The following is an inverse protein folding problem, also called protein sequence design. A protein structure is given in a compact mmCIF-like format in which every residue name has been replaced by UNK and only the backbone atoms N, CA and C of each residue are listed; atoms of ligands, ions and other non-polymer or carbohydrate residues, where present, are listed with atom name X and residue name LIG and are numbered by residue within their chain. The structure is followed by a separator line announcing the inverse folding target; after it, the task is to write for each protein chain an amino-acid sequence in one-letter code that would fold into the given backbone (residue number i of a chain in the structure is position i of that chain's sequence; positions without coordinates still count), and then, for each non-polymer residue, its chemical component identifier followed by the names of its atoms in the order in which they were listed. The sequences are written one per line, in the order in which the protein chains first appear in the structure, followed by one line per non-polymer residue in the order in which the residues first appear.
data_IF_493794315670
#
_entry.id   IF_493794315670
#
_cell.length_a   1.000
_cell.length_b   1.000
_cell.length_c   1.000
_cell.angle_alpha   90.00
_cell.angle_beta   90.00
_cell.angle_gamma   90.00
#
_symmetry.space_group_name_H-M   'P 1'
#
loop_
_entity.id
_entity.type
_entity.pdbx_description
1 polymer ?
#
# COMPACT_ATOMS: atom_id res chain seq x y z
N UNK A 1 -62.19 49.13 14.69
CA UNK A 1 -61.09 49.30 14.92
C UNK A 1 -59.90 48.44 14.80
N UNK A 2 -59.18 48.46 13.88
CA UNK A 2 -58.09 48.94 12.91
C UNK A 2 -57.27 49.36 14.17
N UNK A 3 -55.68 49.31 13.77
CA UNK A 3 -54.49 49.03 13.55
C UNK A 3 -53.45 49.92 14.61
N UNK A 4 -52.46 49.77 14.68
CA UNK A 4 -51.74 49.16 14.02
C UNK A 4 -50.17 49.81 14.97
N UNK A 5 -49.11 48.98 14.09
CA UNK A 5 -47.55 49.64 14.24
C UNK A 5 -47.02 50.29 15.10
N UNK A 6 -45.49 50.27 15.96
CA UNK A 6 -44.08 49.92 15.56
C UNK A 6 -43.05 50.46 16.15
N UNK A 7 -42.01 49.24 16.19
CA UNK A 7 -40.91 50.06 16.31
C UNK A 7 -39.73 50.49 17.40
N UNK A 8 -38.56 50.08 17.16
CA UNK A 8 -37.41 50.38 17.43
C UNK A 8 -36.85 50.83 19.08
N UNK A 9 -35.53 50.40 19.27
CA UNK A 9 -34.25 49.75 19.47
C UNK A 9 -33.36 50.24 20.32
N UNK A 10 -32.47 49.02 20.61
CA UNK A 10 -30.97 49.33 21.46
C UNK A 10 -30.99 49.39 22.74
N UNK A 11 -29.96 48.90 23.70
CA UNK A 11 -28.52 48.46 23.43
C UNK A 11 -27.95 47.72 24.93
N UNK A 12 -26.30 47.17 24.65
CA UNK A 12 -25.94 47.11 25.96
C UNK A 12 -26.09 45.58 27.17
N UNK A 13 -25.57 45.17 27.02
CA UNK A 13 -23.80 43.98 27.16
C UNK A 13 -23.64 43.69 28.70
N UNK A 14 -23.21 42.41 28.49
CA UNK A 14 -22.98 41.61 29.92
C UNK A 14 -22.49 40.32 29.55
N UNK A 15 -21.78 39.38 29.27
CA UNK A 15 -21.09 39.04 29.86
C UNK A 15 -21.28 37.80 30.36
N UNK A 16 -19.72 36.98 30.29
CA UNK A 16 -19.35 35.25 30.92
C UNK A 16 -19.74 34.16 31.10
N UNK A 17 -19.88 33.23 30.90
CA UNK A 17 -19.41 31.98 31.34
C UNK A 17 -20.29 30.97 32.51
N UNK A 18 -20.69 29.80 31.49
CA UNK A 18 -20.41 28.78 31.76
C UNK A 18 -21.97 28.09 32.83
N UNK A 19 -22.28 26.28 32.77
CA UNK A 19 -21.77 25.49 32.02
C UNK A 19 -22.46 24.37 31.70
N UNK A 20 -22.38 23.60 30.89
CA UNK A 20 -22.76 21.79 30.56
C UNK A 20 -24.43 21.93 30.92
N UNK A 21 -24.69 20.90 29.55
CA UNK A 21 -24.34 19.64 29.14
C UNK A 21 -24.68 19.09 28.23
N UNK A 22 -23.95 18.45 27.45
CA UNK A 22 -24.34 16.56 26.72
C UNK A 22 -24.79 17.03 24.90
N UNK A 23 -24.19 17.45 23.97
CA UNK A 23 -24.85 17.17 23.08
C UNK A 23 -23.56 15.96 22.67
N UNK A 24 -24.38 14.95 22.36
CA UNK A 24 -23.87 13.05 21.50
C UNK A 24 -23.19 13.80 20.46
N UNK A 25 -21.95 13.49 20.44
CA UNK A 25 -21.04 13.20 18.95
C UNK A 25 -21.40 13.17 18.05
N UNK A 26 -22.26 12.97 17.10
CA UNK A 26 -22.95 12.26 15.63
C UNK A 26 -21.42 12.83 14.86
N UNK A 27 -19.88 12.30 15.17
CA UNK A 27 -19.43 12.01 13.77
C UNK A 27 -19.80 12.13 12.64
N UNK A 28 -20.11 12.93 11.51
CA UNK A 28 -20.37 12.69 10.23
C UNK A 28 -19.10 12.32 9.48
N UNK A 29 -19.21 11.25 8.92
CA UNK A 29 -18.31 10.26 8.15
C UNK A 29 -18.40 11.35 6.97
N UNK A 30 -17.29 12.47 6.59
CA UNK A 30 -17.33 12.88 5.55
C UNK A 30 -17.01 12.00 4.42
N UNK A 31 -17.59 11.99 3.51
CA UNK A 31 -17.57 11.47 2.32
C UNK A 31 -16.00 11.54 1.50
N UNK A 32 -15.31 10.58 1.15
CA UNK A 32 -13.95 11.12 0.74
C UNK A 32 -14.32 11.28 -1.24
N UNK A 33 -13.84 12.45 -0.82
CA UNK A 33 -14.03 13.17 -2.69
C UNK A 33 -13.90 12.27 -3.55
N UNK A 34 -14.35 12.49 -4.69
CA UNK A 34 -14.73 10.93 -5.75
C UNK A 34 -13.05 10.54 -6.37
N UNK A 35 -12.32 11.68 -6.26
CA UNK A 35 -11.06 11.75 -7.01
C UNK A 35 -10.46 10.06 -6.32
N UNK A 36 -10.11 10.15 -4.78
CA UNK A 36 -10.24 9.13 -4.01
C UNK A 36 -10.21 7.79 -4.62
N UNK A 37 -11.64 7.69 -5.59
CA UNK A 37 -12.17 6.18 -5.39
C UNK A 37 -11.87 5.49 -6.97
N UNK A 38 -11.03 6.62 -7.80
CA UNK A 38 -11.00 6.49 -9.23
C UNK A 38 -9.21 6.08 -9.27
N UNK A 39 -8.53 6.65 -7.98
CA UNK A 39 -6.45 6.67 -8.22
C UNK A 39 -7.11 5.20 -7.96
N UNK A 40 -7.56 4.34 -7.15
CA UNK A 40 -7.37 3.16 -6.66
C UNK A 40 -7.87 1.99 -7.31
N UNK A 41 -9.43 2.28 -7.88
CA UNK A 41 -9.96 1.04 -8.24
C UNK A 41 -9.81 0.49 -10.28
N UNK A 42 -8.19 1.35 -10.66
CA UNK A 42 -7.82 1.19 -11.98
C UNK A 42 -6.65 -0.32 -12.09
N UNK A 43 -6.45 -1.26 -10.84
CA UNK A 43 -5.93 -2.10 -11.11
C UNK A 43 -7.62 -3.62 -11.19
N UNK A 44 -7.73 -3.38 -12.62
CA UNK A 44 -8.83 -4.52 -13.19
C UNK A 44 -8.41 -5.46 -12.89
N UNK A 45 -9.54 -6.09 -11.78
CA UNK A 45 -10.05 -7.40 -11.80
C UNK A 45 -10.55 -7.51 -12.75
N UNK A 46 -10.40 -8.35 -13.79
CA UNK A 46 -11.23 -9.44 -14.48
C UNK A 46 -10.02 -10.35 -15.41
N UNK A 47 -9.54 -11.85 -14.85
CA UNK A 47 -9.24 -12.49 -15.44
C UNK A 47 -9.54 -13.83 -14.86
N UNK A 48 -10.48 -14.71 -14.48
CA UNK A 48 -10.50 -16.05 -13.80
C UNK A 48 -9.81 -16.91 -14.54
N UNK A 49 -8.42 -16.77 -14.14
CA UNK A 49 -7.82 -17.77 -14.14
C UNK A 49 -8.09 -18.97 -12.81
N UNK A 50 -8.14 -20.27 -12.68
CA UNK A 50 -7.84 -20.47 -11.16
C UNK A 50 -6.12 -20.50 -11.05
N UNK A 51 -5.99 -19.95 -10.23
CA UNK A 51 -4.25 -18.78 -10.02
C UNK A 51 -3.98 -20.38 -8.96
N UNK A 52 -3.29 -21.31 -9.76
CA UNK A 52 -2.37 -22.57 -9.34
C UNK A 52 -1.16 -21.39 -8.69
N UNK A 53 -1.02 -21.71 -7.00
CA UNK A 53 0.05 -20.69 -6.73
C UNK A 53 0.37 -22.50 -6.19
N UNK A 54 2.07 -22.73 -5.87
CA UNK A 54 2.73 -23.52 -5.80
C UNK A 54 3.83 -23.75 -5.25
N UNK A 55 4.20 -24.29 -3.93
CA UNK A 55 5.11 -24.73 -3.01
C UNK A 55 5.87 -25.67 -2.60
N UNK A 56 6.99 -25.92 -3.02
CA UNK A 56 7.60 -27.06 -2.86
C UNK A 56 6.52 -28.36 -3.51
N UNK A 57 6.39 -28.29 -4.28
CA UNK A 57 5.20 -29.16 -5.62
C UNK A 57 3.98 -29.40 -4.82
N UNK A 58 3.65 -28.74 -3.78
CA UNK A 58 2.70 -28.70 -3.45
C UNK A 58 1.62 -27.23 -3.84
N UNK A 59 0.25 -27.66 -4.27
CA UNK A 59 -0.71 -26.85 -5.06
C UNK A 59 -1.83 -26.47 -4.56
N UNK A 60 -1.80 -25.10 -4.04
CA UNK A 60 -2.75 -24.05 -3.64
C UNK A 60 -3.94 -24.20 -4.72
N UNK A 61 -5.40 -24.36 -4.32
CA UNK A 61 -6.32 -24.12 -4.98
C UNK A 61 -7.10 -23.28 -4.01
N UNK A 62 -7.35 -21.93 -4.99
CA UNK A 62 -8.81 -21.41 -5.00
C UNK A 62 -9.82 -21.94 -5.87
N UNK A 63 -10.83 -21.87 -4.83
CA UNK A 63 -12.26 -22.40 -5.57
C UNK A 63 -13.46 -21.43 -5.58
N UNK A 64 -14.21 -21.32 -6.58
CA UNK A 64 -15.52 -20.52 -7.18
C UNK A 64 -16.18 -19.30 -5.68
N UNK A 65 -15.80 -19.72 -4.26
CA UNK A 65 -16.80 -19.80 -3.69
C UNK A 65 -15.18 -18.44 -2.84
N UNK A 66 -14.44 -18.85 -3.08
CA UNK A 66 -13.41 -17.80 -2.09
C UNK A 66 -12.86 -18.44 -1.02
N UNK A 67 -12.82 -19.44 -1.15
CA UNK A 67 -11.97 -20.62 -0.08
C UNK A 67 -10.92 -21.13 -0.90
N UNK A 68 -10.28 -21.31 -0.24
CA UNK A 68 -8.58 -22.10 -0.49
C UNK A 68 -8.71 -23.76 -0.33
N UNK A 69 -7.87 -24.99 -1.00
CA UNK A 69 -7.59 -26.09 -0.59
C UNK A 69 -5.93 -26.17 -1.28
N UNK A 70 -5.55 -26.89 -0.03
CA UNK A 70 -4.00 -27.59 -0.32
C UNK A 70 -4.06 -28.40 -0.87
N UNK A 71 -3.46 -29.30 -1.65
CA UNK A 71 -3.10 -30.53 -1.94
C UNK A 71 -1.45 -30.79 -2.23
N UNK A 72 -1.04 -32.08 -1.78
CA UNK A 72 0.15 -32.69 -1.84
C UNK A 72 0.72 -32.23 -2.98
N UNK A 73 2.40 -32.95 -3.24
CA UNK A 73 3.07 -33.05 -4.45
C UNK A 73 2.43 -34.81 -5.51
N UNK A 74 1.21 -35.43 -4.52
CA UNK A 74 0.39 -36.42 -5.27
C UNK A 74 -0.75 -36.11 -5.91
N UNK A 75 -1.23 -34.94 -5.39
CA UNK A 75 -2.32 -34.49 -5.11
C UNK A 75 -3.60 -34.71 -4.55
N UNK A 76 -3.18 -35.32 -3.44
CA UNK A 76 -4.39 -35.74 -2.26
C UNK A 76 -4.69 -34.19 -1.45
N UNK A 77 -5.70 -34.10 -1.07
CA UNK A 77 -6.10 -32.92 -0.42
C UNK A 77 -5.93 -32.91 1.32
N UNK A 78 -5.06 -31.94 1.43
CA UNK A 78 -4.55 -31.83 2.99
C UNK A 78 -5.89 -31.10 4.03
N UNK A 79 -5.59 -29.76 3.41
CA UNK A 79 -6.18 -28.78 3.51
C UNK A 79 -7.36 -28.15 3.37
N UNK A 80 -8.91 -27.98 3.47
CA UNK A 80 -9.96 -27.70 2.71
C UNK A 80 -10.43 -26.53 3.39
N UNK A 81 -11.20 -25.87 2.59
CA UNK A 81 -12.31 -24.64 3.41
C UNK A 81 -10.98 -23.82 4.23
N UNK A 82 -10.21 -23.27 3.67
CA UNK A 82 -9.14 -22.16 3.88
C UNK A 82 -9.77 -20.87 3.61
N UNK A 83 -9.84 -19.77 4.74
CA UNK A 83 -9.79 -18.55 4.46
C UNK A 83 -9.18 -17.73 3.42
N UNK A 84 -7.82 -18.35 3.33
CA UNK A 84 -6.36 -17.89 2.92
C UNK A 84 -6.01 -18.82 2.66
N UNK A 85 -5.38 -19.03 1.91
CA UNK A 85 -4.04 -19.83 1.23
C UNK A 85 -2.93 -19.14 0.24
N UNK A 86 -1.64 -18.96 0.65
CA UNK A 86 -0.72 -18.44 -0.68
C UNK A 86 0.65 -18.64 0.21
N UNK A 87 1.43 -18.91 -1.03
CA UNK A 87 2.93 -19.39 -1.09
C UNK A 87 3.69 -18.48 -0.59
N UNK A 88 4.64 -18.00 1.04
CA UNK A 88 5.81 -17.55 1.27
C UNK A 88 6.85 -17.16 0.21
N UNK A 89 7.00 -18.49 0.11
CA UNK A 89 7.97 -18.94 -0.74
C UNK A 89 8.34 -20.51 -1.64
N UNK A 90 9.48 -20.49 -2.52
CA UNK A 90 8.80 -21.90 -2.66
C UNK A 90 8.80 -23.21 -1.80
N UNK A 91 9.69 -22.69 -0.46
CA UNK A 91 9.41 -24.13 0.78
C UNK A 91 8.47 -23.69 1.49
N UNK A 92 7.52 -22.88 1.70
CA UNK A 92 6.37 -22.44 2.90
C UNK A 92 5.45 -21.48 2.23
N UNK A 93 4.61 -21.53 3.05
CA UNK A 93 2.97 -21.34 2.83
C UNK A 93 2.27 -21.12 3.94
N UNK A 94 1.71 -19.84 4.04
CA UNK A 94 0.58 -18.89 5.06
C UNK A 94 -0.68 -19.46 4.74
N UNK A 95 -1.66 -19.94 6.03
CA UNK A 95 -2.60 -19.66 5.59
C UNK A 95 -3.33 -19.38 6.74
N UNK A 96 -4.77 -18.62 6.22
CA UNK A 96 -5.98 -18.67 7.27
C UNK A 96 -7.17 -19.57 7.49
N UNK A 97 -8.01 -20.69 8.75
CA UNK A 97 -8.26 -21.15 8.92
C UNK A 97 -9.87 -20.84 9.19
N UNK A 98 -10.77 -21.58 8.85
CA UNK A 98 -11.83 -20.72 9.48
C UNK A 98 -12.09 -20.24 10.65
N UNK A 99 -11.72 -20.50 11.86
CA UNK A 99 -11.27 -20.05 13.34
C UNK A 99 -10.54 -19.00 13.07
N UNK A 100 -10.17 -17.77 11.81
CA UNK A 100 -9.36 -16.84 12.13
C UNK A 100 -7.96 -17.17 12.51
N UNK A 101 -7.32 -18.71 12.95
CA UNK A 101 -6.00 -19.03 12.94
C UNK A 101 -5.14 -18.86 11.64
N UNK A 102 -3.91 -18.00 11.79
CA UNK A 102 -3.05 -18.28 10.68
C UNK A 102 -1.86 -19.08 11.19
N UNK A 103 -1.61 -20.07 10.09
CA UNK A 103 -0.63 -21.16 10.14
C UNK A 103 0.67 -21.17 9.36
N UNK A 104 1.70 -21.52 9.56
CA UNK A 104 2.97 -21.16 8.17
C UNK A 104 2.82 -23.27 8.11
N UNK A 105 3.23 -23.30 6.80
CA UNK A 105 3.28 -24.66 7.11
C UNK A 105 4.79 -24.74 5.86
N UNK A 106 5.48 -26.24 5.70
CA UNK A 106 6.74 -26.08 5.10
C UNK A 106 6.23 -26.81 3.99
N UNK A 107 7.36 -27.70 3.56
CA UNK A 107 7.22 -28.20 1.86
C UNK A 107 6.58 -29.72 2.26
N UNK A 108 6.36 -29.86 3.60
CA UNK A 108 5.80 -31.33 3.65
C UNK A 108 4.79 -31.32 4.58
N UNK A 109 4.12 -29.80 4.12
CA UNK A 109 2.75 -29.52 4.78
C UNK A 109 2.51 -29.77 6.53
N UNK A 110 3.68 -29.70 7.24
CA UNK A 110 3.72 -29.18 9.04
C UNK A 110 3.83 -27.82 8.68
N UNK A 111 3.30 -27.81 10.26
CA UNK A 111 3.18 -26.22 10.77
C UNK A 111 4.70 -25.89 11.84
N UNK A 112 5.00 -24.89 10.97
CA UNK A 112 6.14 -24.22 11.52
C UNK A 112 6.00 -23.07 12.50
N UNK A 113 7.03 -22.90 13.36
CA UNK A 113 6.77 -21.15 13.78
C UNK A 113 7.08 -20.35 13.01
N UNK A 114 8.16 -20.57 12.38
CA UNK A 114 8.64 -19.60 11.18
C UNK A 114 8.94 -19.97 9.96
N UNK A 115 9.17 -19.31 8.63
CA UNK A 115 9.07 -19.23 7.42
C UNK A 115 10.51 -19.02 7.08
N UNK A 116 11.39 -19.52 7.19
CA UNK A 116 12.65 -18.58 6.59
C UNK A 116 13.12 -18.78 5.20
N UNK A 117 13.37 -17.51 4.61
CA UNK A 117 13.33 -17.63 2.98
C UNK A 117 14.80 -17.72 2.84
N UNK A 118 15.38 -18.12 2.48
CA UNK A 118 16.85 -17.98 1.74
C UNK A 118 16.96 -17.39 0.23
N UNK A 119 17.16 -16.10 0.56
CA UNK A 119 17.27 -15.51 -0.95
C UNK A 119 18.69 -15.75 -1.34
N UNK A 120 18.33 -16.64 -2.30
CA UNK A 120 19.91 -16.64 -3.24
C UNK A 120 19.53 -16.49 -4.87
N UNK A 121 19.21 -15.48 -5.38
CA UNK A 121 19.39 -15.03 -7.11
C UNK A 121 20.40 -15.22 -7.50
N UNK A 122 21.26 -16.59 -8.58
CA UNK A 122 22.16 -15.92 -8.90
C UNK A 122 21.85 -15.50 -10.62
N UNK A 123 22.04 -14.31 -10.58
CA UNK A 123 22.28 -14.17 -12.12
C UNK A 123 23.12 -12.38 -12.70
N UNK A 124 23.07 -12.05 -13.94
CA UNK A 124 23.95 -11.33 -13.59
C UNK A 124 22.64 -10.43 -13.98
N UNK A 125 22.68 -9.16 -13.45
CA UNK A 125 21.46 -7.78 -13.43
C UNK A 125 21.96 -6.82 -13.53
N UNK A 126 21.09 -5.74 -14.26
CA UNK A 126 21.35 -4.58 -14.60
C UNK A 126 21.22 -3.80 -12.88
N UNK A 127 22.42 -2.66 -12.77
CA UNK A 127 22.32 -1.92 -11.48
C UNK A 127 22.14 -0.59 -11.73
N UNK A 128 21.56 0.09 -11.04
CA UNK A 128 21.04 1.59 -11.37
C UNK A 128 21.74 2.59 -9.99
N UNK A 129 22.08 3.44 -10.34
CA UNK A 129 21.84 4.69 -9.34
C UNK A 129 21.24 5.58 -9.82
N UNK A 130 20.27 5.62 -8.81
CA UNK A 130 18.79 6.93 -8.94
C UNK A 130 19.34 7.82 -8.31
N UNK A 131 18.57 9.35 -8.52
CA UNK A 131 19.06 10.39 -7.90
C UNK A 131 18.18 11.65 -8.10
N UNK A 132 17.54 12.25 -7.50
CA UNK A 132 17.01 13.64 -7.34
C UNK A 132 17.88 14.52 -7.24
N UNK A 133 17.67 15.06 -8.39
CA UNK A 133 18.62 16.94 -8.44
C UNK A 133 17.58 17.24 -8.22
N UNK A 134 18.09 18.99 -8.14
CA UNK A 134 17.56 20.04 -8.21
C UNK A 134 18.22 20.52 -9.28
N UNK A 135 17.35 21.26 -10.02
CA UNK A 135 17.79 22.11 -11.18
C UNK A 135 17.05 23.19 -11.19
N UNK A 136 17.13 24.73 -11.41
CA UNK A 136 16.31 26.04 -10.94
C UNK A 136 15.05 25.40 -10.12
N UNK A 137 14.12 25.96 -10.63
CA UNK A 137 13.02 25.84 -9.71
C UNK A 137 12.30 24.31 -9.98
N UNK A 138 12.84 23.35 -10.41
CA UNK A 138 12.40 21.79 -10.67
C UNK A 138 13.29 21.08 -9.82
N UNK A 139 12.34 19.81 -9.44
CA UNK A 139 12.96 18.74 -9.06
C UNK A 139 13.30 17.72 -10.05
N UNK A 140 14.46 17.39 -10.61
CA UNK A 140 14.79 16.04 -11.66
C UNK A 140 14.83 14.61 -11.10
N UNK A 141 14.55 13.76 -11.38
CA UNK A 141 14.68 12.20 -10.82
C UNK A 141 15.33 11.81 -11.69
N UNK A 142 16.62 10.98 -12.33
CA UNK A 142 17.24 10.60 -12.68
C UNK A 142 17.70 9.34 -12.44
N UNK A 143 17.96 8.65 -13.83
CA UNK A 143 18.47 6.71 -13.21
C UNK A 143 19.25 6.52 -14.10
N UNK A 144 20.75 6.17 -13.84
CA UNK A 144 21.65 5.85 -14.11
C UNK A 144 22.14 4.07 -14.19
N UNK A 145 21.95 3.59 -15.32
CA UNK A 145 22.48 1.93 -15.63
C UNK A 145 24.04 2.11 -15.42
N UNK A 146 24.79 0.88 -14.52
CA UNK A 146 26.39 1.23 -13.61
C UNK A 146 27.05 -0.08 -14.32
N UNK A 147 26.02 -0.85 -14.33
CA UNK A 147 26.42 -2.54 -14.67
C UNK A 147 26.86 -2.78 -16.49
N UNK A 148 26.40 -3.01 -17.10
CA UNK A 148 26.28 -2.52 -18.36
C UNK A 148 26.83 -1.45 -19.43
N UNK A 149 26.71 0.11 -18.95
CA UNK A 149 27.29 0.83 -19.38
C UNK A 149 28.98 1.16 -19.49
N UNK A 150 29.76 -0.16 -19.64
CA UNK A 150 31.04 -0.33 -20.17
C UNK A 150 31.92 1.13 -19.94
N UNK A 151 32.14 1.65 -18.86
CA UNK A 151 33.05 2.75 -18.49
C UNK A 151 32.30 4.07 -18.57
N UNK A 152 30.87 3.97 -17.90
CA UNK A 152 30.03 5.20 -17.64
C UNK A 152 29.82 5.92 -18.99
N UNK A 153 29.89 5.50 -20.15
CA UNK A 153 29.69 6.01 -20.88
C UNK A 153 28.57 7.04 -21.77
N UNK A 154 27.49 6.27 -20.93
CA UNK A 154 25.74 6.74 -21.04
C UNK A 154 25.11 8.05 -20.09
N UNK A 155 25.34 8.76 -20.13
CA UNK A 155 24.61 10.13 -19.72
C UNK A 155 23.38 9.55 -18.65
N UNK A 156 23.33 10.41 -17.10
CA UNK A 156 21.93 9.36 -16.64
C UNK A 156 20.68 10.11 -17.59
N UNK A 157 19.42 9.20 -17.69
CA UNK A 157 17.96 9.77 -18.40
C UNK A 157 17.57 10.60 -17.23
N UNK A 158 17.57 11.23 -17.82
CA UNK A 158 16.02 12.29 -16.89
C UNK A 158 14.60 10.90 -16.81
N UNK A 159 14.33 10.53 -16.05
CA UNK A 159 13.20 10.48 -16.08
C UNK A 159 11.76 10.61 -14.92
N UNK A 160 12.01 12.11 -14.31
CA UNK A 160 10.68 12.68 -13.87
C UNK A 160 11.10 14.16 -13.57
N UNK A 161 10.11 15.20 -13.62
CA UNK A 161 10.44 15.86 -13.02
C UNK A 161 8.98 16.56 -12.53
N UNK A 162 9.35 17.59 -11.37
CA UNK A 162 8.17 18.33 -10.79
C UNK A 162 8.87 19.46 -10.28
N UNK A 163 7.86 20.27 -10.58
CA UNK A 163 8.04 22.37 -10.03
C UNK A 163 8.04 21.99 -8.41
N UNK A 164 9.04 22.91 -8.25
CA UNK A 164 9.16 23.31 -6.79
C UNK A 164 7.73 24.46 -6.74
N UNK A 165 7.63 24.88 -7.44
CA UNK A 165 5.84 25.53 -7.00
C UNK A 165 5.04 24.37 -6.54
N UNK A 166 4.91 23.50 -6.82
CA UNK A 166 3.98 22.49 -6.77
C UNK A 166 4.47 21.03 -5.74
N UNK A 167 5.92 21.01 -5.73
CA UNK A 167 6.47 20.00 -4.26
C UNK A 167 7.43 20.70 -3.61
N UNK A 168 7.41 20.96 -2.54
CA UNK A 168 8.20 21.70 -1.58
C UNK A 168 9.71 20.52 -1.40
N UNK A 169 9.36 19.52 -1.30
CA UNK A 169 10.27 18.36 -0.95
C UNK A 169 9.79 16.82 -1.72
N UNK A 170 10.82 16.03 -2.08
CA UNK A 170 10.64 14.98 -2.82
C UNK A 170 11.98 14.37 -2.27
N UNK A 171 11.95 13.00 -2.26
CA UNK A 171 12.75 11.78 -1.96
C UNK A 171 12.37 10.52 -1.64
N UNK A 172 13.27 9.70 -1.94
CA UNK A 172 12.62 8.02 -1.95
C UNK A 172 12.52 7.46 -1.17
N UNK A 173 11.87 6.29 -1.29
CA UNK A 173 11.12 5.36 0.37
C UNK A 173 12.40 5.28 1.12
N UNK A 174 13.82 5.78 0.66
CA UNK A 174 14.69 5.44 1.84
C UNK A 174 14.60 6.56 2.70
N UNK A 175 14.51 7.89 2.21
CA UNK A 175 14.69 8.58 2.91
C UNK A 175 15.85 9.67 2.07
N UNK A 176 16.55 8.89 1.13
CA UNK A 176 17.08 9.82 0.44
C UNK A 176 17.48 10.39 -0.86
N UNK A 177 18.12 11.32 -1.47
CA UNK A 177 17.78 11.41 -2.76
C UNK A 177 18.90 11.23 -3.98
N UNK A 178 19.92 10.00 -3.37
CA UNK A 178 20.45 9.27 -4.18
C UNK A 178 20.80 7.89 -3.79
N UNK A 179 20.25 6.76 -4.19
CA UNK A 179 20.39 5.38 -4.12
C UNK A 179 20.83 4.20 -5.27
N UNK A 180 21.48 3.10 -4.60
CA UNK A 180 22.01 2.20 -5.65
C UNK A 180 21.08 1.09 -5.39
N UNK A 181 20.47 0.32 -6.54
CA UNK A 181 19.72 -1.30 -6.51
C UNK A 181 20.22 -2.05 -7.70
N UNK A 182 19.95 -3.15 -7.56
CA UNK A 182 20.03 -4.42 -8.97
C UNK A 182 18.48 -4.04 -9.03
N UNK A 183 18.74 -4.63 -10.68
CA UNK A 183 16.72 -4.88 -10.83
C UNK A 183 16.74 -6.18 -10.15
N UNK A 184 17.32 -6.94 -9.67
CA UNK A 184 16.59 -8.50 -8.90
C UNK A 184 15.54 -7.95 -7.24
N UNK A 185 15.55 -6.64 -7.60
CA UNK A 185 14.71 -6.11 -6.12
C UNK A 185 12.99 -6.52 -6.17
N UNK A 186 12.70 -6.76 -5.52
CA UNK A 186 11.42 -7.24 -5.30
C UNK A 186 11.41 -8.72 -5.86
N UNK A 187 12.28 -9.24 -6.71
CA UNK A 187 11.88 -10.85 -6.91
C UNK A 187 11.47 -11.44 -5.73
N UNK A 188 10.66 -12.31 -5.51
CA UNK A 188 10.62 -13.65 -4.06
C UNK A 188 9.77 -12.54 -2.99
N UNK A 189 9.60 -11.06 -2.97
CA UNK A 189 9.53 -10.76 -2.01
C UNK A 189 7.65 -11.05 -1.76
N UNK A 190 7.05 -10.79 -0.74
CA UNK A 190 5.71 -11.26 -0.67
C UNK A 190 4.92 -9.94 -1.43
N UNK A 191 5.82 -8.88 -0.85
CA UNK A 191 5.11 -7.64 -1.51
C UNK A 191 6.30 -6.88 -2.06
N UNK A 192 6.68 -6.10 -2.88
CA UNK A 192 7.48 -5.41 -3.27
C UNK A 192 7.33 -4.12 -3.52
N UNK A 193 8.06 -3.33 -2.07
CA UNK A 193 8.68 -2.07 -2.16
C UNK A 193 9.55 -1.49 -3.07
N UNK A 194 8.86 -1.04 -4.13
CA UNK A 194 9.61 -0.71 -4.92
C UNK A 194 10.35 0.45 -4.28
N UNK A 195 12.05 0.10 -4.73
CA UNK A 195 12.83 1.34 -4.05
C UNK A 195 12.72 2.59 -5.30
N UNK A 196 12.58 2.55 -6.11
CA UNK A 196 12.58 3.64 -6.82
C UNK A 196 11.07 4.42 -6.48
N UNK A 197 10.33 3.96 -6.25
CA UNK A 197 9.45 4.61 -5.02
C UNK A 197 9.62 6.05 -4.59
N UNK A 198 8.57 7.44 -5.16
CA UNK A 198 9.10 8.47 -4.67
C UNK A 198 7.79 9.14 -3.55
N UNK A 199 8.49 9.89 -2.89
CA UNK A 199 7.66 10.52 -1.72
C UNK A 199 7.64 12.28 -2.08
N UNK A 200 6.96 12.66 -2.65
CA UNK A 200 6.32 14.35 -2.68
C UNK A 200 5.72 14.69 -1.82
N UNK A 201 6.35 15.90 -1.06
CA UNK A 201 6.04 16.76 -0.05
C UNK A 201 5.19 18.24 -0.61
N UNK A 202 3.97 18.19 -0.27
CA UNK A 202 3.36 20.27 -0.44
C UNK A 202 2.25 20.22 0.71
N UNK A 203 2.91 21.26 1.56
CA UNK A 203 1.79 22.20 2.53
C UNK A 203 1.48 21.08 3.76
N UNK A 204 2.78 20.06 4.19
CA UNK A 204 2.80 19.36 5.05
C UNK A 204 1.70 18.04 4.60
N UNK A 205 1.39 17.79 3.52
CA UNK A 205 0.83 16.73 2.87
C UNK A 205 1.68 15.98 2.31
N UNK A 206 1.49 14.65 1.97
CA UNK A 206 2.32 13.92 0.85
C UNK A 206 1.12 13.22 0.22
N UNK A 207 2.28 12.96 -1.04
CA UNK A 207 1.63 12.23 -2.11
C UNK A 207 2.76 11.02 -2.95
N UNK A 208 2.45 9.74 -2.76
CA UNK A 208 3.01 8.45 -3.58
C UNK A 208 3.10 8.75 -5.05
N UNK A 209 3.24 9.24 -5.77
CA UNK A 209 3.43 9.71 -7.53
C UNK A 209 3.04 7.90 -7.91
N UNK A 210 2.39 7.71 -8.56
CA UNK A 210 2.33 6.19 -9.58
C UNK A 210 3.37 6.10 -10.41
N UNK A 211 4.19 5.13 -10.26
CA UNK A 211 5.27 4.72 -11.35
C UNK A 211 5.04 3.61 -11.56
N UNK A 212 4.45 3.80 -12.93
CA UNK A 212 4.26 1.81 -14.00
C UNK A 212 4.84 1.46 -13.95
N UNK A 213 4.80 -0.15 -13.40
CA UNK A 213 6.32 -1.28 -13.59
C UNK A 213 6.31 -1.39 -15.02
N UNK A 214 6.35 -1.16 -15.72
CA UNK A 214 6.23 -1.43 -17.32
C UNK A 214 7.72 -1.69 -17.53
N UNK A 215 8.40 -2.74 -16.96
CA UNK A 215 9.47 -3.69 -17.02
C UNK A 215 9.71 -4.15 -19.10
N UNK A 216 10.23 -2.67 -19.99
CA UNK A 216 11.21 -3.14 -20.81
C UNK A 216 11.77 -1.29 -20.84
N UNK A 217 13.01 -1.79 -21.26
CA UNK A 217 14.13 -0.87 -21.56
C UNK A 217 13.85 0.53 -22.43
N UNK A 218 12.65 0.06 -23.21
CA UNK A 218 12.20 0.84 -23.78
C UNK A 218 11.06 1.95 -23.38
N UNK A 219 10.26 1.56 -22.54
CA UNK A 219 9.22 1.86 -21.84
C UNK A 219 9.70 2.28 -20.61
N UNK A 220 10.11 2.96 -20.22
CA UNK A 220 10.13 4.25 -18.90
C UNK A 220 8.78 5.28 -19.69
N UNK A 221 8.19 4.98 -19.58
CA UNK A 221 6.72 5.61 -19.75
C UNK A 221 6.83 6.87 -19.01
N UNK A 222 6.75 7.84 -19.33
CA UNK A 222 6.95 9.41 -18.61
C UNK A 222 6.02 9.37 -16.98
N UNK A 223 6.72 9.95 -16.12
CA UNK A 223 5.51 10.26 -15.36
C UNK A 223 4.80 11.23 -15.80
N UNK A 224 3.82 10.85 -16.32
CA UNK A 224 2.51 11.11 -17.14
C UNK A 224 1.27 11.53 -16.56
N UNK A 225 1.41 11.63 -15.70
CA UNK A 225 0.65 12.48 -14.15
C UNK A 225 1.34 13.27 -13.64
N UNK A 226 1.31 14.67 -14.09
CA UNK A 226 1.59 16.01 -13.23
C UNK A 226 0.86 16.13 -12.30
N UNK A 227 -0.19 15.32 -12.02
CA UNK A 227 -1.25 15.99 -10.61
C UNK A 227 -0.80 14.41 -9.61
N UNK A 228 0.05 15.19 -8.48
CA UNK A 228 -0.55 14.49 -7.13
C UNK A 228 -1.48 15.41 -6.54
N UNK A 229 -1.99 14.28 -6.32
CA UNK A 229 -2.56 14.67 -5.35
C UNK A 229 -1.82 14.59 -3.67
N UNK A 230 -2.05 15.15 -3.07
CA UNK A 230 -1.33 15.13 -1.37
C UNK A 230 -2.54 15.44 -0.67
N UNK A 231 -3.00 13.82 -0.54
CA UNK A 231 -4.40 13.40 0.44
C UNK A 231 -3.70 13.04 2.13
N UNK A 232 -2.35 12.78 1.82
CA UNK A 232 -2.15 11.51 3.34
C UNK A 232 -1.36 12.86 4.37
N UNK A 233 -1.72 12.79 5.51
CA UNK A 233 -1.36 13.08 6.66
C UNK A 233 -0.01 12.51 6.96
N UNK A 234 0.30 11.47 6.88
CA UNK A 234 1.62 10.62 7.09
C UNK A 234 1.97 9.64 6.10
N UNK A 235 2.88 9.27 5.74
CA UNK A 235 3.60 8.26 5.12
C UNK A 235 4.83 7.59 5.87
N UNK A 236 4.95 6.25 6.05
CA UNK A 236 5.59 5.26 6.80
C UNK A 236 6.02 4.15 5.96
N UNK A 237 7.40 3.64 5.91
CA UNK A 237 7.51 2.38 5.61
C UNK A 237 7.62 1.32 6.61
N UNK A 238 6.77 0.24 6.52
CA UNK A 238 6.63 -0.61 7.77
C UNK A 238 6.92 -1.96 7.30
N UNK A 239 7.88 -2.44 7.36
CA UNK A 239 8.54 -3.81 7.00
C UNK A 239 8.78 -3.69 5.28
N UNK A 240 7.95 -4.56 3.96
CA UNK A 240 7.61 -4.47 3.40
C UNK A 240 6.45 -3.76 2.63
N UNK A 241 5.89 -2.89 3.10
CA UNK A 241 4.72 -1.67 2.68
C UNK A 241 4.87 -0.68 3.35
N UNK A 242 4.46 0.44 2.20
CA UNK A 242 3.77 1.63 2.04
C UNK A 242 2.81 1.80 3.03
N UNK A 243 2.69 2.17 4.55
CA UNK A 243 1.57 2.73 5.61
C UNK A 243 1.68 4.48 4.96
N UNK A 244 0.06 4.49 5.02
CA UNK A 244 -0.48 5.93 4.41
C UNK A 244 -1.58 6.54 5.58
N UNK A 245 -1.48 7.33 5.89
CA UNK A 245 -2.36 7.88 6.69
C UNK A 245 -3.66 8.92 6.58
N UNK A 246 -4.16 9.45 7.21
CA UNK A 246 -5.57 10.61 6.51
C UNK A 246 -6.44 10.29 7.90
N UNK A 247 -6.08 11.47 8.45
CA UNK A 247 -7.02 11.85 9.96
C UNK A 247 -6.20 10.66 10.62
N UNK A 248 -7.36 9.71 11.58
CA UNK A 248 -6.82 9.09 12.45
C UNK A 248 -6.96 7.39 11.78
N UNK A 249 -6.96 7.40 10.67
CA UNK A 249 -7.25 6.36 9.44
C UNK A 249 -5.94 6.12 9.12
N UNK A 250 -5.62 4.60 8.92
CA UNK A 250 -4.73 4.08 8.51
C UNK A 250 -4.50 3.14 7.14
N UNK A 251 -4.01 3.13 6.32
CA UNK A 251 -4.19 2.70 5.04
C UNK A 251 -2.59 1.92 4.55
N UNK A 252 -2.42 0.74 3.27
CA UNK A 252 -1.41 1.24 2.63
C UNK A 252 -1.36 1.39 0.95
N UNK A 253 -0.54 1.84 0.51
CA UNK A 253 -0.53 2.23 -0.58
C UNK A 253 -0.04 1.03 -1.58
N UNK A 254 -1.16 1.03 -2.64
CA UNK A 254 -1.38 0.02 -3.18
C UNK A 254 -1.92 -1.22 -3.62
N UNK A 255 -2.59 -0.97 -2.19
CA UNK A 255 -3.47 -1.83 -1.02
C UNK A 255 -4.77 -1.74 -0.85
N UNK A 256 -4.96 -0.62 -0.49
CA UNK A 256 -6.20 -0.07 0.49
C UNK A 256 -6.21 1.59 1.17
N UNK A 257 -6.90 2.05 0.76
CA UNK A 257 -7.28 3.48 1.06
C UNK A 257 -7.35 3.41 2.43
N UNK A 258 -6.78 4.82 3.26
CA UNK A 258 -6.95 4.72 4.72
C UNK A 258 -8.24 4.47 5.33
N UNK A 259 -9.03 3.65 5.79
CA UNK A 259 -10.16 3.26 6.78
C UNK A 259 -9.75 2.21 7.86
N UNK A 260 -8.69 2.14 8.37
CA UNK A 260 -8.42 1.33 9.86
C UNK A 260 -8.31 2.38 11.14
N UNK A 261 -8.82 2.58 12.38
CA UNK A 261 -7.79 3.09 13.21
C UNK A 261 -6.75 2.41 13.59
N UNK A 262 -6.48 0.90 13.38
CA UNK A 262 -5.24 0.29 14.16
C UNK A 262 -4.74 -0.63 12.61
N UNK A 263 -3.39 -0.17 12.27
CA UNK A 263 -3.23 -1.20 11.07
C UNK A 263 -2.01 -1.95 11.45
N UNK A 264 -1.63 -2.87 11.78
CA UNK A 264 -0.02 -3.94 11.95
C UNK A 264 0.15 -3.52 10.79
N UNK A 265 1.57 -4.03 10.68
CA UNK A 265 2.86 -4.42 9.78
C UNK A 265 2.52 -5.79 9.26
N UNK A 266 2.63 -5.97 7.99
CA UNK A 266 2.31 -7.33 7.11
C UNK A 266 3.08 -8.22 7.86
N UNK A 267 2.78 -9.53 8.51
CA UNK A 267 3.17 -10.74 8.92
C UNK A 267 3.21 -11.80 7.32
N UNK A 268 4.22 -12.08 6.93
CA UNK A 268 4.07 -12.58 4.88
C UNK A 268 3.29 -11.67 4.26
N UNK A 269 1.94 -12.32 4.20
CA UNK A 269 0.94 -11.78 3.29
C UNK A 269 -0.30 -11.56 4.14
N UNK A 270 -0.35 -11.00 4.97
CA UNK A 270 -1.51 -10.45 6.13
C UNK A 270 -0.89 -9.70 7.05
N UNK A 271 -1.72 -8.77 6.86
CA UNK A 271 -1.88 -7.24 8.15
C UNK A 271 -3.33 -7.22 8.88
N UNK A 272 -2.95 -7.33 10.71
CA UNK A 272 -3.97 -7.18 11.11
C UNK A 272 -4.33 -5.69 11.07
N UNK A 273 -5.95 -6.11 11.06
CA UNK A 273 -6.60 -4.59 11.38
C UNK A 273 -7.63 -4.28 11.88
N UNK A 274 -8.20 -2.94 12.39
CA UNK A 274 -9.30 -2.65 13.16
C UNK A 274 -10.16 -1.46 12.52
N UNK A 275 -11.36 -1.61 12.22
CA UNK A 275 -12.19 -0.65 11.71
C UNK A 275 -12.48 0.25 12.70
N UNK A 276 -13.27 1.39 12.55
CA UNK A 276 -13.93 2.63 13.30
C UNK A 276 -15.06 2.19 14.03
N UNK A 277 -15.74 0.99 13.70
CA UNK A 277 -16.99 0.43 14.13
C UNK A 277 -16.47 -0.63 15.45
N UNK A 278 -15.30 -1.30 15.63
CA UNK A 278 -14.23 -1.91 16.50
C UNK A 278 -14.01 -3.51 16.03
N UNK A 279 -14.75 -3.82 14.44
CA UNK A 279 -14.71 -4.61 13.82
C UNK A 279 -13.16 -4.95 13.76
N UNK A 280 -12.68 -6.13 14.07
CA UNK A 280 -11.19 -6.52 13.76
C UNK A 280 -11.29 -8.17 12.70
N UNK A 281 -9.99 -7.82 11.85
CA UNK A 281 -9.71 -8.81 10.88
C UNK A 281 -8.28 -9.21 10.50
N UNK A 282 -7.96 -9.60 9.71
CA UNK A 282 -6.85 -9.34 8.49
C UNK A 282 -7.27 -8.93 7.00
N UNK A 283 -6.16 -8.03 6.30
CA UNK A 283 -5.99 -7.88 5.17
C UNK A 283 -4.92 -8.90 4.49
N UNK A 284 -5.11 -9.01 3.66
CA UNK A 284 -3.81 -9.66 2.75
C UNK A 284 -3.15 -8.52 1.69
N UNK A 285 -1.88 -9.11 1.01
CA UNK A 285 -1.16 -7.91 0.20
C UNK A 285 -1.81 -7.66 -1.22
N UNK A 286 -3.36 -8.43 -1.15
CA UNK A 286 -3.76 -8.29 -2.76
C UNK A 286 -4.99 -7.10 -2.22
N UNK A 287 -4.94 -6.99 -1.16
CA UNK A 287 -6.39 -6.36 -0.65
C UNK A 287 -7.71 -6.57 -0.63
N UNK A 288 -7.71 -7.77 -0.37
CA UNK A 288 -9.10 -8.63 0.36
C UNK A 288 -8.79 -8.53 1.91
N UNK A 289 -10.29 -8.38 2.40
CA UNK A 289 -10.24 -8.06 3.71
C UNK A 289 -10.76 -9.65 4.41
N UNK A 290 -10.09 -10.23 5.34
CA UNK A 290 -10.70 -11.45 6.68
C UNK A 290 -11.28 -10.88 7.57
N UNK A 291 -12.17 -10.63 8.16
CA UNK A 291 -12.83 -10.20 9.40
C UNK A 291 -12.92 -11.44 10.22
N UNK A 292 -13.06 -11.26 11.53
CA UNK A 292 -12.67 -11.92 12.58
C UNK A 292 -14.23 -12.66 13.25
N UNK A 293 -15.26 -12.09 12.96
CA UNK A 293 -16.85 -12.31 13.42
C UNK A 293 -17.37 -13.19 11.74
N UNK A 294 -16.73 -13.65 11.43
CA UNK A 294 -17.44 -15.00 10.56
C UNK A 294 -17.56 -15.96 11.29
N UNK A 295 -17.12 -16.15 12.62
CA UNK A 295 -17.14 -17.30 14.15
C UNK A 295 -18.04 -17.17 14.28
#
# INVERSE_FOLDING_TARGET
MKTSFTYFLFLVLAGLIMACSSQQDQVALKELPEAVIEQVNNSSHDTIFSQEDLFDGNKIVRSADDTYSIHDKNGNLRFSDLRFAKSISWEFAQILDQQGKIKLLNGELEQVEKAETPYGFCGTVPHYTMAIIEDGNDWVITADETFFDHDQKIPPKEIGRYSKENVDHLEFISGTHEFRYDSNFGIGATIPLEPRTVLARKNDKWAIPNYSREYSDEQFKEFHSNELSFIFDSVSILSNAIQTKIGDLYGYHGICTPKYTVLSPFDHHLARFELPNGLTGFISTDGIEYLDQDL
#
